data_IF_126396468829
#
_entry.id   IF_126396468829
#
_cell.length_a   1.000
_cell.length_b   1.000
_cell.length_c   1.000
_cell.angle_alpha   90.00
_cell.angle_beta   90.00
_cell.angle_gamma   90.00
#
_symmetry.space_group_name_H-M   'P 1'
#
loop_
_entity.id
_entity.type
_entity.pdbx_description
1 polymer ?
#
# COMPACT_ATOMS: atom_id res chain seq x y z
N UNK A 1 26.92 3.82 1.92
CA UNK A 1 26.81 4.68 0.21
C UNK A 1 25.94 5.30 -0.07
N UNK A 2 26.56 6.52 0.22
CA UNK A 2 25.66 7.45 0.25
C UNK A 2 24.78 7.57 -1.58
N UNK A 3 23.21 7.89 -1.46
CA UNK A 3 22.94 7.75 -2.97
C UNK A 3 21.87 9.49 -3.11
N UNK A 4 22.82 9.44 -4.41
CA UNK A 4 22.61 11.03 -4.61
C UNK A 4 21.02 11.05 -5.28
N UNK A 5 20.65 11.97 -5.49
CA UNK A 5 18.93 12.03 -6.31
C UNK A 5 19.53 11.91 -7.87
N UNK A 6 20.82 12.23 -8.04
CA UNK A 6 21.03 12.05 -9.59
C UNK A 6 21.70 10.67 -9.60
N UNK A 7 21.88 9.61 -9.05
CA UNK A 7 22.06 8.46 -8.90
C UNK A 7 20.50 7.79 -9.45
N UNK A 8 19.61 8.24 -8.32
CA UNK A 8 17.99 7.40 -8.09
C UNK A 8 17.64 7.95 -9.95
N UNK A 9 17.80 9.20 -9.78
CA UNK A 9 17.11 9.32 -11.49
C UNK A 9 17.82 8.21 -12.85
N UNK A 10 18.63 8.45 -12.67
CA UNK A 10 19.96 7.48 -13.74
C UNK A 10 19.17 5.99 -13.23
N UNK A 11 18.76 5.36 -12.25
CA UNK A 11 18.38 3.95 -11.68
C UNK A 11 17.00 4.21 -12.37
N UNK A 12 16.18 5.15 -12.06
CA UNK A 12 14.56 5.02 -12.79
C UNK A 12 14.69 5.14 -14.16
N UNK A 13 15.96 6.12 -14.60
CA UNK A 13 15.68 5.81 -16.12
C UNK A 13 16.42 4.60 -16.78
N UNK A 14 17.11 3.83 -16.20
CA UNK A 14 17.32 2.86 -16.86
C UNK A 14 16.29 1.24 -16.11
N UNK A 15 15.46 1.59 -15.06
CA UNK A 15 14.24 0.90 -14.82
C UNK A 15 13.29 0.73 -15.72
N UNK A 16 13.01 2.21 -16.10
CA UNK A 16 12.03 2.64 -17.39
C UNK A 16 12.46 1.62 -18.75
N UNK A 17 13.41 1.46 -19.11
CA UNK A 17 14.33 0.99 -20.13
C UNK A 17 14.40 -0.75 -20.59
N UNK A 18 14.35 -1.17 -18.88
CA UNK A 18 14.75 -2.68 -18.36
C UNK A 18 13.33 -3.17 -18.21
N UNK A 19 13.56 -4.48 -18.41
CA UNK A 19 11.85 -5.24 -18.24
C UNK A 19 11.63 -5.68 -16.94
N UNK A 20 12.36 -5.07 -15.98
CA UNK A 20 12.26 -4.93 -14.49
C UNK A 20 10.55 -4.65 -13.75
N UNK A 21 9.92 -5.13 -13.72
CA UNK A 21 8.39 -4.48 -12.84
C UNK A 21 8.59 -3.86 -11.46
N UNK A 22 9.85 -4.72 -11.24
CA UNK A 22 10.11 -4.32 -9.52
C UNK A 22 11.37 -4.41 -9.17
N UNK A 23 11.84 -3.10 -8.37
CA UNK A 23 13.27 -3.20 -7.99
C UNK A 23 13.19 -2.32 -6.56
N UNK A 24 13.53 -3.64 -5.54
CA UNK A 24 13.72 -2.84 -4.07
C UNK A 24 15.53 -2.69 -3.68
N UNK A 25 15.88 -1.63 -3.03
CA UNK A 25 16.57 -1.04 -2.58
C UNK A 25 16.62 -1.33 -0.85
N UNK A 26 17.37 -2.36 -0.38
CA UNK A 26 17.35 -2.24 0.87
C UNK A 26 18.66 -2.07 1.19
N UNK A 27 18.81 -1.30 2.43
CA UNK A 27 19.91 -0.42 3.09
C UNK A 27 19.84 -0.52 4.65
N UNK A 28 20.95 -0.61 5.27
CA UNK A 28 20.60 -0.38 6.96
C UNK A 28 19.71 0.77 7.39
N UNK A 29 19.65 1.46 6.93
CA UNK A 29 18.93 2.80 7.34
C UNK A 29 17.91 3.22 6.31
N UNK A 30 16.80 2.67 5.28
CA UNK A 30 16.04 2.90 4.23
C UNK A 30 15.70 1.62 3.43
N UNK A 31 14.95 1.45 3.10
CA UNK A 31 14.56 0.75 2.32
C UNK A 31 13.96 1.55 1.05
N UNK A 32 13.99 1.51 -0.21
CA UNK A 32 13.16 1.88 -1.31
C UNK A 32 12.68 0.97 -2.08
N UNK A 33 11.48 1.23 -2.44
CA UNK A 33 10.78 0.07 -3.50
C UNK A 33 10.24 0.81 -5.02
N UNK A 34 10.25 0.81 -5.69
CA UNK A 34 10.52 1.12 -7.40
C UNK A 34 9.55 0.51 -7.91
N UNK A 35 8.08 0.49 -8.45
CA UNK A 35 7.19 -0.46 -9.29
C UNK A 35 7.41 0.54 -10.82
N UNK A 36 7.26 -0.57 -11.26
CA UNK A 36 6.55 0.85 -13.02
C UNK A 36 5.22 0.15 -13.07
N UNK A 37 4.26 1.01 -13.24
CA UNK A 37 2.80 1.22 -13.28
C UNK A 37 2.81 0.42 -14.73
N UNK A 38 3.27 -0.97 -14.59
CA UNK A 38 2.44 -2.12 -15.31
C UNK A 38 0.71 -1.38 -15.70
N UNK A 39 0.25 -2.12 -16.98
CA UNK A 39 -0.58 -0.81 -17.64
C UNK A 39 -2.05 -1.46 -17.15
N UNK A 40 -2.07 -2.30 -15.82
CA UNK A 40 -2.94 -2.41 -15.32
C UNK A 40 -3.45 -2.27 -13.30
N UNK A 41 -2.87 -1.55 -13.10
CA UNK A 41 -3.06 -1.16 -11.48
C UNK A 41 -3.24 0.25 -11.47
N UNK A 42 -4.27 1.30 -11.92
CA UNK A 42 -5.00 2.62 -11.67
C UNK A 42 -5.69 1.67 -10.25
N UNK A 43 -4.87 1.22 -9.20
CA UNK A 43 -5.52 0.67 -7.82
C UNK A 43 -6.70 2.15 -8.04
N UNK A 44 -8.02 2.43 -7.83
CA UNK A 44 -8.37 3.07 -7.09
C UNK A 44 -8.23 2.46 -5.98
N UNK A 45 -7.62 3.92 -5.47
CA UNK A 45 -7.34 4.65 -3.77
C UNK A 45 -9.22 4.58 -3.37
N UNK A 46 -9.40 3.33 -2.98
CA UNK A 46 -10.62 2.99 -2.40
C UNK A 46 -10.16 4.42 -1.33
N UNK A 47 -11.01 4.72 -0.56
CA UNK A 47 -11.59 5.85 0.59
C UNK A 47 -12.33 5.11 0.30
N UNK A 48 -11.61 4.27 2.00
CA UNK A 48 -12.65 3.44 3.17
C UNK A 48 -13.31 4.51 3.56
N UNK A 49 -14.10 4.49 3.04
CA UNK A 49 -15.74 5.16 3.83
C UNK A 49 -15.42 4.77 5.27
N UNK A 50 -14.97 5.16 6.46
CA UNK A 50 -15.04 5.02 7.28
C UNK A 50 -17.15 5.38 7.65
N UNK A 51 -17.47 4.35 8.00
CA UNK A 51 -18.87 3.99 7.78
C UNK A 51 -18.64 2.67 9.06
N UNK A 52 -18.28 3.91 10.25
CA UNK A 52 -18.63 3.25 11.69
C UNK A 52 -19.74 3.75 11.97
N UNK A 53 -20.83 2.07 11.66
CA UNK A 53 -21.77 2.29 12.05
C UNK A 53 -22.02 0.67 12.02
N UNK A 54 -21.56 0.55 13.34
CA UNK A 54 -21.51 -1.21 13.71
C UNK A 54 -22.50 -0.35 15.29
N UNK A 55 -23.60 -0.20 15.99
CA UNK A 55 -23.82 -0.95 17.12
C UNK A 55 -25.19 -1.59 17.31
N UNK A 56 -25.39 -3.01 16.73
CA UNK A 56 -27.10 -3.19 16.94
C UNK A 56 -27.11 -3.68 18.34
N UNK A 57 -28.42 -3.35 18.24
CA UNK A 57 -29.00 -3.24 19.74
C UNK A 57 -28.99 -4.82 20.61
N UNK A 58 -28.33 -4.78 21.97
CA UNK A 58 -29.06 -5.95 22.60
C UNK A 58 -30.38 -5.88 23.09
N UNK A 59 -31.13 -6.62 22.86
CA UNK A 59 -32.67 -7.19 23.18
C UNK A 59 -32.78 -9.17 22.66
N UNK A 60 -33.62 -9.63 23.64
CA UNK A 60 -34.26 -9.87 25.00
C UNK A 60 -33.50 -10.72 25.94
N UNK A 61 -33.13 -9.90 26.94
CA UNK A 61 -33.19 -11.50 27.94
C UNK A 61 -34.91 -12.22 28.21
N UNK A 62 -34.59 -13.54 28.46
CA UNK A 62 -35.61 -14.65 28.78
C UNK A 62 -36.24 -14.36 29.82
N UNK A 63 -37.18 -13.83 30.19
CA UNK A 63 -37.93 -13.82 31.58
C UNK A 63 -38.15 -15.52 32.06
N UNK A 64 -37.84 -15.65 33.37
CA UNK A 64 -37.92 -17.02 34.12
C UNK A 64 -38.97 -16.73 34.04
N UNK A 65 -40.13 -17.85 34.11
CA UNK A 65 -41.51 -18.19 34.41
C UNK A 65 -41.34 -18.94 35.53
N UNK A 66 -42.02 -17.92 37.33
CA UNK A 66 -42.61 -18.62 38.07
C UNK A 66 -43.44 -17.88 38.53
#
# INVERSE_FOLDING_TARGET
MEFTVNELRELVAALSQSDVAELTLKSSSFELTLRKPSALAAAPSLLTVEASAVAPPPMPVPVPAV
#
